data_IF_306011544038
#
_entry.id   IF_306011544038
#
_cell.length_a   1.000
_cell.length_b   1.000
_cell.length_c   1.000
_cell.angle_alpha   90.00
_cell.angle_beta   90.00
_cell.angle_gamma   90.00
#
_symmetry.space_group_name_H-M   'P 1'
#
loop_
_entity.id
_entity.type
_entity.pdbx_description
1 polymer ?
#
# COMPACT_ATOMS: atom_id res chain seq x y z
N UNK A 1 17.05 7.07 -15.05
CA UNK A 1 15.77 6.86 -15.00
C UNK A 1 14.46 7.65 -15.86
N UNK A 2 13.89 6.64 -15.92
CA UNK A 2 13.17 7.30 -17.12
C UNK A 2 12.12 8.10 -16.21
N UNK A 3 11.66 9.63 -16.70
CA UNK A 3 10.81 10.36 -15.88
C UNK A 3 9.57 10.31 -15.76
N UNK A 4 8.87 9.15 -16.39
CA UNK A 4 7.73 8.85 -15.87
C UNK A 4 7.58 7.25 -15.79
N UNK A 5 6.72 6.66 -15.57
CA UNK A 5 6.17 4.83 -15.74
C UNK A 5 5.95 4.92 -17.44
N UNK A 6 6.08 4.09 -17.93
CA UNK A 6 5.56 3.37 -19.35
C UNK A 6 4.27 2.37 -19.27
N UNK A 7 4.35 1.85 -17.93
CA UNK A 7 3.31 0.91 -17.55
C UNK A 7 2.87 1.37 -16.25
N UNK A 8 1.29 1.24 -15.88
CA UNK A 8 1.13 1.35 -14.45
C UNK A 8 0.03 -0.49 -14.49
N UNK A 9 0.79 -0.77 -13.72
CA UNK A 9 -0.30 -1.96 -13.20
C UNK A 9 -0.93 -1.41 -11.46
N UNK A 10 -2.49 -1.49 -11.50
CA UNK A 10 -3.31 -1.69 -11.02
C UNK A 10 -3.47 -3.06 -10.09
N UNK A 11 -3.73 -3.69 -9.19
CA UNK A 11 -4.14 -4.58 -8.47
C UNK A 11 -5.43 -4.85 -7.44
N UNK A 12 -6.70 -5.25 -8.17
CA UNK A 12 -7.58 -4.99 -7.12
C UNK A 12 -7.79 -6.11 -6.25
N UNK A 13 -8.35 -5.54 -4.88
CA UNK A 13 -8.34 -6.97 -3.79
C UNK A 13 -6.81 -7.25 -3.88
N UNK A 14 -5.77 -6.56 -3.54
CA UNK A 14 -4.83 -7.17 -3.84
C UNK A 14 -4.21 -7.85 -2.20
N UNK A 15 -5.19 -8.09 -1.17
CA UNK A 15 -4.79 -8.96 -0.42
C UNK A 15 -4.72 -10.32 -0.54
N UNK A 16 -5.68 -10.58 -1.67
CA UNK A 16 -5.66 -12.20 -2.16
C UNK A 16 -4.39 -12.43 -3.14
N UNK A 17 -3.55 -11.90 -3.08
CA UNK A 17 -2.21 -12.39 -3.64
C UNK A 17 -1.27 -12.76 -2.51
N UNK A 18 -1.61 -11.82 -1.15
CA UNK A 18 -0.84 -12.81 -0.07
C UNK A 18 -1.69 -13.35 0.87
N UNK A 19 -3.16 -14.03 0.67
CA UNK A 19 -3.44 -14.90 1.54
C UNK A 19 -2.72 -16.27 0.88
N UNK A 20 -2.49 -16.88 2.32
CA UNK A 20 -2.06 -18.28 2.16
C UNK A 20 -0.44 -18.32 1.30
N UNK A 21 0.11 -17.06 0.98
CA UNK A 21 1.41 -16.78 0.47
C UNK A 21 2.61 -17.58 1.31
N UNK A 22 3.23 -18.13 1.14
CA UNK A 22 4.42 -18.42 2.31
C UNK A 22 5.42 -17.50 2.41
N UNK A 23 5.81 -16.50 3.38
CA UNK A 23 7.07 -15.77 3.22
C UNK A 23 7.81 -15.84 2.34
N UNK A 24 8.20 -17.17 1.62
CA UNK A 24 9.26 -16.80 0.36
C UNK A 24 8.84 -16.15 -0.87
N UNK A 25 7.02 -16.36 -1.07
CA UNK A 25 6.76 -15.56 -2.43
C UNK A 25 6.53 -14.53 -1.85
N UNK A 26 6.05 -13.86 -0.70
CA UNK A 26 5.86 -12.49 0.01
C UNK A 26 6.81 -11.88 -0.29
N UNK A 27 8.29 -12.00 0.21
CA UNK A 27 9.79 -11.18 -0.30
C UNK A 27 9.95 -11.67 -1.55
N UNK A 28 9.90 -13.02 -2.25
CA UNK A 28 10.16 -12.91 -3.83
C UNK A 28 8.91 -11.26 -4.44
N UNK A 29 7.59 -11.10 -3.82
CA UNK A 29 6.93 -9.79 -4.76
C UNK A 29 7.81 -8.56 -4.37
N UNK A 30 7.99 -8.51 -3.04
CA UNK A 30 8.89 -7.08 -3.22
C UNK A 30 9.65 -6.97 -3.68
N UNK A 31 10.80 -7.90 -3.51
CA UNK A 31 12.23 -7.79 -4.88
C UNK A 31 11.69 -7.55 -5.91
N UNK A 32 10.49 -7.93 -6.69
CA UNK A 32 9.86 -7.42 -7.72
C UNK A 32 9.35 -6.45 -7.47
N UNK A 33 8.67 -5.92 -7.00
CA UNK A 33 8.45 -4.19 -6.68
C UNK A 33 9.26 -3.56 -6.89
N UNK A 34 10.52 -3.61 -6.09
CA UNK A 34 11.81 -2.65 -5.96
C UNK A 34 12.08 -2.70 -7.32
N UNK A 35 12.17 -4.13 -8.40
CA UNK A 35 13.25 -4.17 -9.45
C UNK A 35 12.12 -3.20 -10.56
N UNK A 36 11.44 -3.32 -10.93
CA UNK A 36 10.05 -3.07 -11.80
C UNK A 36 9.88 -1.40 -11.83
N UNK A 37 10.07 -0.29 -10.81
CA UNK A 37 10.15 0.49 -10.86
C UNK A 37 11.69 1.17 -11.45
N UNK A 38 12.73 0.88 -11.50
CA UNK A 38 13.44 1.02 -12.93
C UNK A 38 13.60 0.70 -13.85
N UNK A 39 12.77 -0.35 -14.50
CA UNK A 39 12.01 -0.50 -15.58
C UNK A 39 10.80 0.25 -16.14
N UNK A 40 10.43 1.73 -15.06
CA UNK A 40 9.55 2.38 -15.81
C UNK A 40 8.31 1.34 -15.54
N UNK A 41 7.95 0.44 -14.94
CA UNK A 41 6.49 0.24 -14.09
C UNK A 41 6.01 0.57 -13.08
N UNK A 42 5.13 1.37 -12.35
CA UNK A 42 4.10 1.58 -11.82
C UNK A 42 3.52 0.45 -11.12
N UNK A 43 3.43 0.15 -9.81
CA UNK A 43 2.93 -0.61 -9.19
C UNK A 43 1.55 -0.36 -8.15
N UNK A 44 0.34 -0.05 -8.74
CA UNK A 44 -0.49 0.57 -7.34
C UNK A 44 -1.54 -0.87 -6.51
N UNK A 45 -1.51 -1.35 -5.28
CA UNK A 45 -2.15 -1.78 -4.81
C UNK A 45 -3.37 -1.50 -3.79
N UNK A 46 -4.39 -1.98 -4.91
CA UNK A 46 -5.98 -1.38 -4.17
C UNK A 46 -6.27 -2.34 -3.16
N UNK A 47 -6.85 -1.92 -2.01
CA UNK A 47 -7.23 -2.83 -1.03
C UNK A 47 -8.59 -2.01 -0.36
N UNK A 48 -9.60 -2.72 0.65
CA UNK A 48 -10.24 -2.01 1.40
C UNK A 48 -9.53 -1.40 2.56
N UNK A 49 -8.23 -2.25 3.04
CA UNK A 49 -8.22 -2.16 4.43
C UNK A 49 -6.05 -2.13 4.20
N UNK A 50 -6.18 -1.34 4.11
CA UNK A 50 -4.02 -1.15 4.58
C UNK A 50 -3.48 -2.32 5.04
N UNK A 51 -4.07 -2.55 6.55
CA UNK A 51 -3.37 -3.65 7.18
C UNK A 51 -3.78 -5.07 6.25
N UNK A 52 -4.05 -5.27 5.48
CA UNK A 52 -4.66 -6.72 4.62
C UNK A 52 -3.18 -7.11 3.70
N UNK A 53 -2.24 -6.09 3.62
CA UNK A 53 -1.11 -5.82 2.97
C UNK A 53 0.16 -6.56 3.86
N UNK A 54 1.22 -7.23 3.56
CA UNK A 54 2.14 -7.26 4.32
C UNK A 54 3.43 -6.09 5.00
N UNK A 55 3.43 -6.08 6.16
CA UNK A 55 4.15 -5.07 6.38
C UNK A 55 5.53 -4.70 5.30
N UNK A 56 5.92 -5.79 5.30
CA UNK A 56 7.46 -5.79 4.42
C UNK A 56 7.00 -5.33 2.88
N UNK A 57 5.83 -5.03 2.65
CA UNK A 57 5.11 -4.12 1.31
C UNK A 57 4.48 -3.34 1.15
N UNK A 58 3.57 -3.09 2.23
CA UNK A 58 3.76 -1.53 3.00
C UNK A 58 4.51 -1.10 3.17
N UNK A 59 5.25 -1.22 3.68
CA UNK A 59 6.78 -0.20 3.90
C UNK A 59 7.10 -0.16 2.52
N UNK A 60 7.04 -0.82 1.38
CA UNK A 60 7.71 0.44 0.15
C UNK A 60 7.15 1.33 -0.43
N UNK A 61 5.92 1.47 0.22
CA UNK A 61 4.61 2.13 -0.75
C UNK A 61 4.68 3.37 -0.48
N UNK A 62 5.59 4.38 -1.00
CA UNK A 62 5.74 6.03 -0.67
C UNK A 62 4.60 6.77 -1.47
N UNK A 63 3.61 6.16 -2.17
CA UNK A 63 2.48 7.04 -2.22
C UNK A 63 1.63 6.28 -1.47
N UNK A 64 0.32 6.80 -1.11
CA UNK A 64 -0.78 6.23 -0.24
C UNK A 64 -2.07 7.48 -0.76
N UNK A 65 -2.91 6.59 -1.60
CA UNK A 65 -4.20 7.51 -1.44
C UNK A 65 -4.84 6.94 -0.92
N UNK A 66 -5.78 7.32 0.21
CA UNK A 66 -6.88 7.10 0.95
C UNK A 66 -7.85 7.70 0.57
N UNK A 67 -9.18 7.14 -0.33
CA UNK A 67 -10.25 7.62 0.18
C UNK A 67 -11.19 7.81 1.27
N UNK A 68 -12.14 8.16 1.08
CA UNK A 68 -13.01 8.69 2.14
C UNK A 68 -13.02 7.39 3.31
N UNK A 69 -12.51 7.71 4.48
CA UNK A 69 -13.04 6.28 5.10
C UNK A 69 -14.09 7.13 6.41
N UNK A 70 -14.86 5.69 6.54
CA UNK A 70 -16.13 5.90 6.72
C UNK A 70 -16.24 5.24 7.91
N UNK A 71 -16.22 5.94 8.96
CA UNK A 71 -16.49 5.09 10.67
C UNK A 71 -17.89 5.02 11.08
N UNK A 72 -18.11 3.83 11.10
CA UNK A 72 -19.96 3.22 11.46
C UNK A 72 -19.47 2.88 13.21
N UNK A 73 -18.44 2.53 13.66
CA UNK A 73 -18.22 1.97 14.93
C UNK A 73 -17.24 2.63 15.69
N UNK A 74 -16.87 2.73 16.80
CA UNK A 74 -15.51 3.32 17.69
C UNK A 74 -14.30 2.25 17.40
N UNK A 75 -14.46 1.59 17.11
CA UNK A 75 -13.24 0.73 16.50
C UNK A 75 -13.04 1.25 15.52
N UNK A 76 -14.04 1.62 14.40
CA UNK A 76 -13.57 2.42 13.11
C UNK A 76 -12.51 3.58 13.18
N UNK A 77 -13.47 4.18 14.21
CA UNK A 77 -12.85 5.57 14.65
C UNK A 77 -11.10 5.59 14.93
N UNK A 78 -11.06 4.53 15.55
CA UNK A 78 -9.65 4.47 15.92
C UNK A 78 -8.73 3.84 15.36
N UNK A 79 -9.21 3.20 14.23
CA UNK A 79 -8.57 2.66 13.09
C UNK A 79 -7.89 3.58 11.82
N UNK A 80 -9.12 4.77 11.99
CA UNK A 80 -9.15 5.78 11.14
C UNK A 80 -8.20 7.24 11.67
N UNK A 81 -8.32 7.25 12.88
CA UNK A 81 -7.10 7.82 13.54
C UNK A 81 -6.12 7.79 12.96
N UNK A 82 -5.64 6.46 13.61
CA UNK A 82 -4.12 6.07 13.29
C UNK A 82 -3.79 6.03 11.94
N UNK A 83 -4.41 5.83 10.79
CA UNK A 83 -4.44 5.86 9.29
C UNK A 83 -3.75 6.84 9.27
N UNK A 84 -4.68 8.20 9.16
CA UNK A 84 -4.96 9.54 9.09
C UNK A 84 -3.36 10.15 9.91
N UNK A 85 -2.78 9.24 10.74
CA UNK A 85 -1.64 10.09 11.62
C UNK A 85 -0.43 9.56 10.71
N UNK A 86 -0.42 9.03 9.62
CA UNK A 86 0.18 8.06 8.91
C UNK A 86 0.49 8.34 7.42
N UNK A 87 -0.65 9.12 6.94
CA UNK A 87 -0.42 10.32 5.99
C UNK A 87 0.55 10.87 5.84
N UNK A 88 0.54 11.85 4.31
CA UNK A 88 1.73 12.47 4.09
C UNK A 88 0.29 13.64 3.81
N UNK A 89 0.95 14.31 4.68
CA UNK A 89 0.05 16.27 4.91
C UNK A 89 -0.07 15.94 6.31
N UNK A 90 -0.34 14.80 6.86
CA UNK A 90 -0.99 14.99 8.57
C UNK A 90 -0.47 15.73 9.31
N UNK A 91 -0.80 17.07 9.19
CA UNK A 91 0.04 17.86 10.83
C UNK A 91 0.03 17.66 12.10
N UNK A 92 0.69 16.89 12.42
CA UNK A 92 1.40 17.02 13.73
C UNK A 92 3.08 17.54 13.42
N UNK A 93 2.86 19.06 13.31
CA UNK A 93 3.97 19.95 13.69
C UNK A 93 3.62 20.13 15.06
N UNK A 94 5.27 20.40 15.48
CA UNK A 94 5.53 20.03 17.01
C UNK A 94 4.26 21.34 17.42
#
# INVERSE_FOLDING_TARGET
>A
DTAAPGLMVLIDEAHLIFDGATAAIVRRIEQITRLIRSKGVGLIYVTQSPSDLPHIVAGQLATRIQHALRASTPQHHKALKAAAETMPGSINAA
#
